data_IF_820584632060
#
_entry.id   IF_820584632060
#
_cell.length_a   1.000
_cell.length_b   1.000
_cell.length_c   1.000
_cell.angle_alpha   90.00
_cell.angle_beta   90.00
_cell.angle_gamma   90.00
#
_symmetry.space_group_name_H-M   'P 1'
#
loop_
_entity.id
_entity.type
_entity.pdbx_description
1 polymer ?
#
# COMPACT_ATOMS: atom_id res chain seq x y z
N UNK A 1 2.03 19.41 4.34
CA UNK A 1 0.90 19.81 3.62
C UNK A 1 0.89 18.84 3.03
N UNK A 2 1.54 18.58 1.76
CA UNK A 2 1.21 17.58 0.54
C UNK A 2 0.87 16.35 1.09
N UNK A 3 1.14 15.83 2.00
CA UNK A 3 0.80 14.61 2.61
C UNK A 3 -0.72 14.47 3.30
N UNK A 4 -1.44 15.61 3.68
CA UNK A 4 -2.68 15.55 3.65
C UNK A 4 -3.70 16.32 2.52
N UNK A 5 -2.99 17.01 1.68
CA UNK A 5 -3.60 17.45 0.64
C UNK A 5 -2.58 17.57 -0.63
N UNK A 6 -2.66 16.49 -1.87
CA UNK A 6 -1.78 16.67 -2.48
C UNK A 6 -2.08 17.48 -3.90
N UNK A 7 -3.10 18.13 -3.82
CA UNK A 7 -3.67 18.97 -4.56
C UNK A 7 -3.72 20.34 -4.17
N UNK A 8 -2.98 20.80 -3.00
CA UNK A 8 -2.53 21.96 -2.77
C UNK A 8 -1.61 22.65 -3.98
N UNK A 9 -1.74 23.92 -4.41
CA UNK A 9 -1.26 24.29 -5.57
C UNK A 9 -0.29 25.38 -4.70
N UNK A 10 1.11 25.33 -5.95
CA UNK A 10 2.89 26.31 -5.69
C UNK A 10 1.99 27.56 -4.76
N UNK A 11 1.04 28.12 -5.02
CA UNK A 11 0.76 29.47 -4.60
C UNK A 11 0.06 29.09 -3.17
N UNK A 12 -0.94 28.01 -3.13
CA UNK A 12 -1.24 28.02 -1.74
C UNK A 12 0.13 27.52 -0.77
N UNK A 13 0.67 27.01 -1.05
CA UNK A 13 1.76 26.20 -0.19
C UNK A 13 2.54 27.53 -0.16
N UNK A 14 3.18 28.23 -1.14
CA UNK A 14 3.39 29.87 -1.17
C UNK A 14 3.24 30.75 0.21
N UNK A 15 2.10 31.09 0.15
CA UNK A 15 1.03 31.75 1.11
C UNK A 15 1.55 31.43 2.30
N UNK A 16 1.25 30.31 2.80
CA UNK A 16 0.93 29.23 4.06
C UNK A 16 2.27 29.37 4.71
N UNK A 17 3.96 29.56 3.88
CA UNK A 17 5.01 29.66 4.35
C UNK A 17 5.37 30.37 3.85
N UNK A 18 4.99 31.55 3.40
CA UNK A 18 5.79 32.72 3.19
C UNK A 18 6.34 32.92 2.28
N UNK A 19 7.44 31.99 0.90
CA UNK A 19 7.11 31.96 -0.06
C UNK A 19 7.16 32.17 -1.68
N UNK A 20 7.78 32.30 -2.46
CA UNK A 20 7.47 32.36 -3.81
C UNK A 20 6.68 31.08 -4.41
N UNK A 21 5.84 30.95 -4.99
CA UNK A 21 5.26 29.79 -5.74
C UNK A 21 6.50 28.95 -6.61
N UNK A 22 7.57 29.88 -7.26
CA UNK A 22 8.31 29.27 -7.69
C UNK A 22 9.67 28.50 -6.76
N UNK A 23 9.83 28.89 -6.12
CA UNK A 23 10.67 28.59 -4.93
C UNK A 23 10.15 27.30 -4.11
N UNK A 24 8.76 27.29 -4.13
CA UNK A 24 7.99 25.82 -3.65
C UNK A 24 7.78 24.60 -4.94
N UNK A 25 7.97 25.25 -6.07
CA UNK A 25 7.77 24.21 -7.16
C UNK A 25 9.34 23.60 -7.28
N UNK A 26 10.80 24.66 -6.95
CA UNK A 26 11.42 23.80 -7.02
C UNK A 26 11.79 23.01 -5.89
N UNK A 27 11.79 23.37 -4.49
CA UNK A 27 11.76 22.22 -3.49
C UNK A 27 10.95 21.15 -3.34
N UNK A 28 9.71 21.32 -4.04
CA UNK A 28 8.99 19.79 -4.66
C UNK A 28 9.75 19.16 -5.50
N UNK A 29 10.20 20.08 -7.07
CA UNK A 29 11.00 18.77 -7.24
C UNK A 29 11.88 18.10 -7.05
N UNK A 30 12.71 19.26 -5.93
CA UNK A 30 14.17 18.02 -5.34
C UNK A 30 13.32 17.42 -4.39
N UNK A 31 12.77 17.37 -3.92
CA UNK A 31 11.78 15.84 -3.00
C UNK A 31 11.78 14.80 -3.66
N UNK A 32 11.32 15.43 -5.04
CA UNK A 32 10.98 14.01 -5.48
C UNK A 32 12.09 13.18 -6.34
N UNK A 33 13.22 14.06 -6.95
CA UNK A 33 14.31 13.86 -7.38
C UNK A 33 15.21 13.35 -6.49
N UNK A 34 15.09 13.48 -5.53
CA UNK A 34 15.86 13.05 -4.27
C UNK A 34 15.15 11.56 -3.31
N UNK A 35 13.90 11.27 -4.26
CA UNK A 35 13.33 10.06 -3.23
C UNK A 35 11.92 10.35 -2.17
N UNK A 36 11.84 11.76 -1.38
CA UNK A 36 11.89 11.91 -0.31
C UNK A 36 10.15 12.22 -0.45
N UNK A 37 10.04 12.84 -1.60
CA UNK A 37 8.08 12.26 -2.26
C UNK A 37 8.57 10.99 -3.28
N UNK A 38 8.01 9.99 -2.95
CA UNK A 38 7.88 8.67 -3.84
C UNK A 38 7.04 8.57 -4.54
N UNK A 39 5.67 9.60 -4.45
CA UNK A 39 4.27 9.79 -5.95
C UNK A 39 3.47 10.45 -4.77
N UNK A 40 2.22 10.33 -5.39
CA UNK A 40 0.75 11.16 -5.45
C UNK A 40 -0.47 9.89 -5.25
N UNK A 41 -1.05 9.71 -4.49
CA UNK A 41 -2.37 8.66 -5.01
C UNK A 41 -3.81 9.16 -4.20
N UNK A 42 -4.98 8.66 -4.89
CA UNK A 42 -5.87 9.44 -4.86
C UNK A 42 -6.47 8.19 -3.81
N UNK A 43 -6.69 8.34 -2.58
CA UNK A 43 -8.34 7.74 -1.39
C UNK A 43 -9.16 7.83 -1.92
N UNK A 44 -9.75 6.59 -2.13
CA UNK A 44 -10.80 6.52 -2.65
C UNK A 44 -11.49 5.53 -1.83
N UNK A 45 -12.99 5.27 -2.30
CA UNK A 45 -13.98 4.78 -1.75
C UNK A 45 -14.26 3.61 -2.17
N UNK A 46 -13.18 2.29 -2.04
CA UNK A 46 -13.23 0.70 -2.24
C UNK A 46 -14.47 0.47 -2.43
N UNK A 47 -15.72 0.20 -1.46
CA UNK A 47 -16.78 -0.10 -2.13
C UNK A 47 -17.51 0.50 -3.01
N UNK A 48 -17.42 1.72 -3.50
CA UNK A 48 -17.56 1.89 -4.58
C UNK A 48 -17.04 0.98 -6.33
N UNK A 49 -15.56 0.87 -5.70
CA UNK A 49 -14.93 0.44 -6.42
C UNK A 49 -15.11 -1.38 -7.16
N UNK A 50 -15.84 -1.55 -6.39
CA UNK A 50 -16.59 -2.99 -6.07
C UNK A 50 -15.73 -4.08 -5.54
N UNK A 51 -14.53 -3.20 -4.60
CA UNK A 51 -14.00 -3.79 -3.32
C UNK A 51 -14.86 -4.48 -2.40
N UNK A 52 -15.48 -5.91 -2.09
CA UNK A 52 -16.16 -6.76 -1.20
C UNK A 52 -15.28 -6.79 -0.03
N UNK A 53 -13.98 -6.62 -0.36
CA UNK A 53 -12.91 -8.11 0.55
C UNK A 53 -11.71 -6.94 0.46
N UNK A 54 -11.64 -6.96 2.05
CA UNK A 54 -10.05 -6.22 1.95
C UNK A 54 -9.38 -6.84 3.48
N UNK A 55 -8.40 -7.57 2.90
CA UNK A 55 -7.73 -8.43 4.03
C UNK A 55 -5.76 -8.25 4.19
N UNK A 56 -5.91 -8.04 5.63
CA UNK A 56 -4.57 -8.34 6.08
C UNK A 56 -4.13 -9.95 6.02
N UNK A 57 -2.76 -10.49 5.48
CA UNK A 57 -2.56 -11.84 5.32
C UNK A 57 -0.98 -11.86 5.78
N UNK A 58 -1.14 -11.95 6.72
CA UNK A 58 0.78 -12.70 7.40
C UNK A 58 1.04 -14.42 6.98
N UNK A 59 2.02 -14.52 6.75
CA UNK A 59 2.47 -15.96 6.35
C UNK A 59 4.18 -15.94 6.38
N UNK A 60 4.41 -17.03 6.91
CA UNK A 60 5.53 -17.60 6.59
C UNK A 60 6.11 -17.72 5.55
N UNK A 61 7.35 -17.75 5.13
CA UNK A 61 8.42 -17.85 3.94
C UNK A 61 9.68 -18.42 4.22
N UNK A 62 9.88 -19.31 3.84
CA UNK A 62 11.43 -19.62 3.66
C UNK A 62 12.74 -18.59 3.14
N UNK A 63 13.56 -18.50 3.83
CA UNK A 63 14.18 -17.07 3.68
C UNK A 63 15.18 -17.32 2.65
N UNK A 64 15.51 -18.40 1.85
CA UNK A 64 16.36 -18.79 1.09
C UNK A 64 15.42 -18.44 -0.45
N UNK A 65 13.84 -18.48 -0.19
CA UNK A 65 12.85 -18.27 -1.12
C UNK A 65 12.21 -16.79 -1.24
N UNK A 66 12.58 -16.52 -0.30
CA UNK A 66 12.00 -14.96 -0.25
C UNK A 66 11.81 -13.85 -1.04
N UNK A 67 13.23 -13.71 -1.45
CA UNK A 67 12.90 -12.66 -2.75
C UNK A 67 12.30 -12.78 -3.58
N UNK A 68 12.53 -14.33 -4.84
CA UNK A 68 11.52 -14.85 -5.55
C UNK A 68 10.00 -14.83 -5.06
N UNK A 69 10.02 -15.08 -4.21
CA UNK A 69 8.14 -15.39 -3.85
C UNK A 69 7.64 -13.52 -3.39
N UNK A 70 8.68 -12.74 -3.05
CA UNK A 70 8.08 -11.59 -3.04
C UNK A 70 7.90 -10.84 -4.53
N UNK A 71 8.82 -10.85 -5.20
CA UNK A 71 8.76 -10.74 -6.74
C UNK A 71 7.60 -10.88 -7.33
N UNK A 72 7.13 -12.60 -7.14
CA UNK A 72 5.97 -13.04 -7.78
C UNK A 72 4.73 -12.58 -6.99
N UNK A 73 4.80 -12.27 -6.16
CA UNK A 73 3.37 -11.35 -5.42
C UNK A 73 3.18 -9.88 -5.70
N UNK A 74 4.41 -9.48 -6.43
CA UNK A 74 3.71 -7.69 -7.09
C UNK A 74 3.20 -8.28 -8.50
N UNK A 75 3.36 -8.96 -8.85
CA UNK A 75 2.47 -9.52 -10.38
C UNK A 75 1.05 -9.61 -9.69
N UNK A 76 0.97 -9.96 -8.54
CA UNK A 76 -0.78 -10.54 -8.22
C UNK A 76 -1.20 -9.25 -8.04
N UNK A 77 -2.33 -9.19 -9.18
CA UNK A 77 -3.26 -7.82 -8.89
C UNK A 77 -3.86 -7.01 -7.82
N UNK A 78 -4.36 -8.78 -7.18
CA UNK A 78 -5.04 -8.42 -5.69
C UNK A 78 -4.21 -8.14 -4.60
N UNK A 79 -2.84 -7.91 -4.80
CA UNK A 79 -1.97 -7.81 -3.66
C UNK A 79 -1.61 -6.36 -4.00
N UNK A 80 -2.19 -5.50 -2.52
CA UNK A 80 -1.96 -4.01 -2.60
C UNK A 80 -0.77 -3.39 -2.31
N UNK A 81 0.11 -4.33 -1.32
CA UNK A 81 0.71 -4.04 -0.21
C UNK A 81 1.49 -5.45 0.25
N UNK A 82 2.76 -4.78 0.44
CA UNK A 82 3.72 -6.09 0.96
C UNK A 82 4.37 -5.73 2.13
N UNK A 83 4.88 -5.89 3.44
CA UNK A 83 6.08 -5.63 4.22
C UNK A 83 6.36 -6.53 4.79
N UNK A 84 7.79 -6.79 4.85
CA UNK A 84 8.54 -7.19 5.71
C UNK A 84 8.46 -7.11 7.09
N UNK A 85 7.98 -8.17 8.12
CA UNK A 85 8.03 -7.44 9.70
C UNK A 85 8.86 -8.50 10.60
N UNK A 86 9.01 -7.85 11.37
CA UNK A 86 10.26 -9.05 12.93
C UNK A 86 9.03 -9.64 13.33
N UNK A 87 9.61 -10.57 14.28
CA UNK A 87 8.74 -11.57 14.67
C UNK A 87 7.98 -13.27 13.77
N UNK A 88 7.63 -13.99 14.04
CA UNK A 88 6.42 -14.95 13.51
C UNK A 88 5.87 -13.95 11.97
N UNK A 89 5.25 -14.85 11.20
CA UNK A 89 5.02 -14.50 9.90
C UNK A 89 5.44 -13.27 9.50
N UNK A 90 6.48 -13.61 9.03
CA UNK A 90 6.94 -12.26 8.79
C UNK A 90 7.37 -11.58 7.43
N UNK A 91 6.32 -11.81 6.77
CA UNK A 91 5.90 -11.53 5.28
C UNK A 91 4.35 -10.73 5.79
N UNK A 92 3.76 -9.93 5.59
CA UNK A 92 2.30 -9.19 5.74
C UNK A 92 2.21 -8.80 4.39
N UNK A 93 0.78 -8.95 3.74
CA UNK A 93 0.41 -8.64 2.63
C UNK A 93 -1.26 -7.87 2.63
N UNK A 94 -1.52 -7.11 2.15
CA UNK A 94 -3.08 -6.76 1.85
C UNK A 94 -3.08 -7.13 0.52
N UNK A 95 -4.70 -8.66 0.71
CA UNK A 95 -5.48 -8.44 -0.40
C UNK A 95 -6.35 -8.38 -0.32
N UNK A 96 -6.33 -7.44 -1.73
CA UNK A 96 -8.39 -6.54 -2.37
C UNK A 96 -8.87 -7.73 -2.82
N UNK A 97 -10.26 -7.95 -2.86
CA UNK A 97 -11.18 -9.48 -3.66
C UNK A 97 -12.40 -8.44 -3.69
N UNK A 98 -13.17 -8.97 -4.57
CA UNK A 98 -14.32 -9.00 -5.30
C UNK A 98 -15.67 -9.27 -3.62
N UNK A 99 -14.73 -10.84 -3.47
CA UNK A 99 -15.32 -11.45 -2.36
C UNK A 99 -14.75 -12.02 -1.49
N UNK A 100 -14.92 -12.78 -0.32
CA UNK A 100 -14.38 -13.53 0.50
C UNK A 100 -14.19 -14.95 -0.23
N UNK A 101 -14.89 -15.09 -1.10
CA UNK A 101 -14.67 -16.63 -2.00
C UNK A 101 -13.49 -16.51 -2.77
N UNK A 102 -13.51 -15.26 -3.59
CA UNK A 102 -12.18 -14.85 -4.49
C UNK A 102 -10.94 -14.81 -3.63
N UNK A 103 -10.80 -13.87 -2.40
CA UNK A 103 -9.79 -13.75 -1.63
C UNK A 103 -8.75 -15.51 -1.19
N UNK A 104 -9.99 -16.41 -0.75
CA UNK A 104 -9.69 -17.58 -0.50
C UNK A 104 -9.10 -18.40 -1.58
N UNK A 105 -9.73 -17.83 -2.97
CA UNK A 105 -9.05 -18.36 -4.10
C UNK A 105 -7.61 -18.03 -4.47
N UNK A 106 -7.23 -16.57 -4.18
CA UNK A 106 -6.41 -16.38 -4.82
C UNK A 106 -4.94 -16.57 -3.56
N UNK A 107 -5.55 -16.98 -2.03
CA UNK A 107 -4.64 -17.39 -1.19
C UNK A 107 -4.02 -19.32 -1.79
N UNK A 108 -5.36 -19.51 -2.00
CA UNK A 108 -4.64 -20.97 -2.44
C UNK A 108 -3.91 -21.48 -3.87
N UNK A 109 -4.49 -20.95 -4.58
CA UNK A 109 -4.21 -20.63 -6.07
C UNK A 109 -2.91 -19.89 -6.52
N UNK A 110 -3.12 -18.82 -6.18
CA UNK A 110 -1.72 -17.70 -6.22
C UNK A 110 -0.68 -17.54 -5.22
N UNK A 111 -0.89 -17.59 -4.10
CA UNK A 111 -0.35 -17.40 -2.88
C UNK A 111 0.68 -18.58 -2.25
N UNK A 112 -0.11 -19.68 -2.12
CA UNK A 112 0.18 -20.94 -1.22
C UNK A 112 1.15 -21.56 -2.38
N UNK A 113 1.15 -21.63 -3.87
CA UNK A 113 2.11 -22.02 -4.35
C UNK A 113 3.58 -21.27 -4.81
N UNK A 114 3.32 -20.44 -4.26
CA UNK A 114 4.75 -19.51 -4.23
C UNK A 114 5.63 -20.15 -3.22
N UNK A 115 5.15 -20.91 -2.01
CA UNK A 115 5.77 -21.24 -0.73
C UNK A 115 5.53 -20.94 0.47
N UNK A 116 4.72 -19.93 0.50
CA UNK A 116 3.90 -18.88 2.04
C UNK A 116 3.51 -20.39 2.82
N UNK A 117 3.99 -20.52 3.87
CA UNK A 117 2.63 -21.02 4.85
C UNK A 117 2.52 -20.53 5.99
N UNK A 118 1.94 -21.09 6.77
CA UNK A 118 1.41 -20.62 8.69
C UNK A 118 0.60 -19.27 8.49
N UNK A 119 -0.30 -19.03 7.43
CA UNK A 119 -1.15 -18.09 7.12
C UNK A 119 -1.81 -18.09 8.07
N UNK A 120 -2.26 -16.28 8.22
CA UNK A 120 -3.06 -15.72 9.34
C UNK A 120 -3.95 -14.70 8.60
N UNK A 121 -5.14 -15.02 8.66
CA UNK A 121 -6.16 -14.04 7.65
C UNK A 121 -6.41 -13.10 8.36
N UNK A 122 -6.44 -11.53 8.68
CA UNK A 122 -7.54 -10.49 9.20
C UNK A 122 -8.46 -9.66 8.85
N UNK A 123 -9.62 -9.75 8.19
CA UNK A 123 -10.33 -9.40 7.12
C UNK A 123 -10.56 -7.95 8.11
N UNK A 124 -10.59 -6.67 6.86
CA UNK A 124 -11.20 -5.35 7.55
C UNK A 124 -12.67 -5.16 7.72
N UNK A 125 -13.00 -5.11 8.81
CA UNK A 125 -14.12 -5.02 8.68
C UNK A 125 -14.84 -3.20 8.62
N UNK A 126 -13.98 -2.42 8.98
CA UNK A 126 -13.85 -0.92 8.64
C UNK A 126 -13.03 -0.52 9.08
N UNK A 127 -12.83 0.83 8.25
CA UNK A 127 -11.87 2.29 8.28
C UNK A 127 -12.55 2.81 9.03
N UNK A 128 -11.77 3.33 10.65
CA UNK A 128 -11.98 4.11 11.66
C UNK A 128 -11.21 5.85 10.81
N UNK A 129 -10.07 5.40 10.08
CA UNK A 129 -9.68 6.53 10.14
C UNK A 129 -8.15 5.83 9.19
N UNK A 130 -8.49 6.69 8.03
CA UNK A 130 -7.79 6.50 6.63
C UNK A 130 -6.88 7.67 6.63
N UNK A 131 -5.93 7.88 6.84
CA UNK A 131 -4.66 9.41 7.04
C UNK A 131 -3.49 8.89 6.29
N UNK A 132 -3.60 9.53 5.18
CA UNK A 132 -2.42 9.60 4.00
C UNK A 132 -1.01 9.99 4.31
N UNK A 133 -1.05 10.86 5.77
CA UNK A 133 0.63 11.22 6.24
C UNK A 133 0.44 11.87 7.68
N UNK A 134 1.63 12.01 8.22
CA UNK A 134 1.39 12.65 9.68
C UNK A 134 2.10 14.03 9.85
#
# INVERSE_FOLDING_TARGET
MLQKDAKLTYEQIGEALNRSPSTIRDRIKRMEDERVILGYSAIVDEARMGIGTDAYVSADIDPSTTTQAVAALMSIKNVSEILHLTGERRVLMRIRAGSNRELVEIIDKKIKPLGFTNFDVSMVLGTVLRYPGV
#
